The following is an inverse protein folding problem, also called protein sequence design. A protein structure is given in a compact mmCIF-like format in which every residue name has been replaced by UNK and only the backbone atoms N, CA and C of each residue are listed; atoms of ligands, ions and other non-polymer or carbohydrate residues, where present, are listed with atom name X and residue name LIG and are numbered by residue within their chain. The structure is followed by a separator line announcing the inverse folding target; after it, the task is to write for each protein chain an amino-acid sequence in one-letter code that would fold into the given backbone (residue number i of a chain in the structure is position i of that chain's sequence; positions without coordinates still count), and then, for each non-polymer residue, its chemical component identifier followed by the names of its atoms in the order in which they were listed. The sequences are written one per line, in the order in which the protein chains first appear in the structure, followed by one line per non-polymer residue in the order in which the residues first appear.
data_IF_056339522387
#
_entry.id   IF_056339522387
#
_cell.length_a   1.000
_cell.length_b   1.000
_cell.length_c   1.000
_cell.angle_alpha   90.00
_cell.angle_beta   90.00
_cell.angle_gamma   90.00
#
_symmetry.space_group_name_H-M   'P 1'
#
loop_
_entity.id
_entity.type
_entity.pdbx_description
1 polymer ?
#
# COMPACT_ATOMS: atom_id res chain seq x y z
N UNK A 1 -25.10 21.49 1.42
CA UNK A 1 -25.19 20.75 2.57
C UNK A 1 -23.48 20.67 2.85
N UNK A 2 -23.05 21.64 3.91
CA UNK A 2 -21.63 20.95 4.17
C UNK A 2 -21.23 19.65 4.69
N UNK A 3 -20.71 18.76 3.74
CA UNK A 3 -19.90 17.65 4.29
C UNK A 3 -19.02 17.55 5.40
N UNK A 4 -19.55 16.94 6.34
CA UNK A 4 -18.48 17.39 8.09
C UNK A 4 -16.97 16.33 7.29
N UNK A 5 -15.96 16.98 6.92
CA UNK A 5 -15.17 16.63 6.94
C UNK A 5 -14.63 15.56 8.41
N UNK A 6 -14.98 14.67 8.28
CA UNK A 6 -14.66 13.65 9.26
C UNK A 6 -13.35 13.93 9.41
N UNK A 7 -13.07 14.32 10.76
CA UNK A 7 -11.48 14.59 11.53
C UNK A 7 -10.90 13.32 11.15
N UNK A 8 -9.80 12.83 10.42
CA UNK A 8 -8.99 11.84 10.47
C UNK A 8 -8.05 11.97 12.11
N UNK A 9 -8.53 10.49 12.50
CA UNK A 9 -7.75 10.60 13.75
C UNK A 9 -6.31 11.12 13.86
N UNK A 10 -5.96 11.53 15.01
CA UNK A 10 -4.29 12.34 15.23
C UNK A 10 -3.47 11.10 14.85
N UNK A 11 -3.08 9.95 15.11
CA UNK A 11 -2.47 8.74 14.85
C UNK A 11 -2.43 8.19 13.22
N UNK A 12 -3.78 9.25 12.36
CA UNK A 12 -2.84 8.96 10.79
C UNK A 12 -2.68 10.09 10.09
N UNK A 13 -2.87 10.80 10.91
CA UNK A 13 -2.12 12.37 10.81
C UNK A 13 -0.68 12.13 10.97
N UNK A 14 -0.25 12.20 12.07
CA UNK A 14 0.90 11.79 12.48
C UNK A 14 1.81 10.68 11.89
N UNK A 15 1.30 9.53 11.41
CA UNK A 15 1.42 8.38 10.51
C UNK A 15 1.82 9.31 8.99
N UNK A 16 1.11 9.82 8.67
CA UNK A 16 0.93 10.71 6.91
C UNK A 16 2.34 11.24 7.06
N UNK A 17 2.50 12.31 7.93
CA UNK A 17 3.72 13.09 8.51
C UNK A 17 5.09 12.45 8.35
N UNK A 18 5.32 11.74 9.06
CA UNK A 18 5.97 10.27 8.95
C UNK A 18 6.62 9.80 7.90
N UNK A 19 5.43 9.23 7.12
CA UNK A 19 6.12 8.59 5.84
C UNK A 19 5.81 9.47 4.59
N UNK A 20 5.38 11.18 4.78
CA UNK A 20 6.05 11.66 3.83
C UNK A 20 7.20 12.04 4.19
N UNK A 21 8.26 12.11 5.20
CA UNK A 21 9.45 12.17 5.54
C UNK A 21 10.40 11.18 5.34
N UNK A 22 9.96 10.06 5.23
CA UNK A 22 10.72 8.75 4.85
C UNK A 22 11.31 8.58 3.51
N UNK A 23 12.67 8.21 3.28
CA UNK A 23 13.25 7.82 1.93
C UNK A 23 13.07 7.10 1.42
N UNK A 24 12.17 5.88 2.43
CA UNK A 24 11.63 4.83 1.73
C UNK A 24 10.78 4.61 1.32
N UNK A 25 9.55 3.79 0.43
CA UNK A 25 8.44 3.58 -0.42
C UNK A 25 7.24 2.98 1.04
N UNK A 26 6.40 4.01 1.00
CA UNK A 26 5.46 3.78 1.92
C UNK A 26 4.14 4.38 1.33
N UNK A 27 3.23 3.11 2.06
CA UNK A 27 1.32 3.43 2.08
C UNK A 27 1.34 3.07 2.84
N UNK A 28 0.07 3.99 2.76
CA UNK A 28 -0.75 4.13 4.55
C UNK A 28 -2.30 3.73 3.92
N UNK A 29 -2.96 2.96 4.62
CA UNK A 29 -4.03 2.20 4.00
C UNK A 29 -5.00 2.48 5.78
N UNK A 30 -6.67 2.64 5.31
CA UNK A 30 -7.09 2.85 6.22
C UNK A 30 -7.88 1.57 7.24
N UNK A 31 -8.82 1.36 7.99
CA UNK A 31 -9.54 -0.05 8.41
C UNK A 31 -10.30 -0.69 7.65
N UNK A 32 -10.45 0.58 6.18
CA UNK A 32 -10.90 -0.58 5.29
C UNK A 32 -10.03 -0.94 4.16
N UNK A 33 -8.80 -0.55 4.02
CA UNK A 33 -7.44 -0.79 3.40
C UNK A 33 -7.72 0.02 2.52
N UNK A 34 -8.32 0.69 2.13
CA UNK A 34 -8.30 2.00 1.22
C UNK A 34 -7.05 2.85 1.32
N UNK A 35 -6.61 3.38 0.15
CA UNK A 35 -5.50 4.14 0.26
C UNK A 35 -5.68 5.92 0.50
N UNK A 36 -4.84 6.19 1.78
CA UNK A 36 -5.03 7.26 2.14
C UNK A 36 -4.01 8.28 1.98
N UNK A 37 -2.68 7.47 1.58
CA UNK A 37 -1.31 7.90 1.16
C UNK A 37 -0.86 7.00 0.86
N UNK A 38 0.24 7.56 -0.40
CA UNK A 38 1.58 6.90 0.04
C UNK A 38 2.64 8.27 -0.57
N UNK A 39 3.76 7.61 -0.54
CA UNK A 39 4.78 8.77 -0.69
C UNK A 39 5.97 8.59 -1.90
N UNK A 40 6.39 9.59 -2.59
CA UNK A 40 7.16 10.10 -3.77
C UNK A 40 7.79 8.47 -4.04
N UNK A 41 8.63 7.87 -3.21
CA UNK A 41 9.95 7.04 -3.44
C UNK A 41 8.35 6.03 -3.55
N UNK A 42 7.46 5.61 -3.40
CA UNK A 42 6.38 4.88 -3.78
C UNK A 42 5.61 4.98 -4.76
N UNK A 43 5.58 5.88 -5.23
CA UNK A 43 4.91 6.74 -6.92
C UNK A 43 5.97 5.85 -7.59
N UNK A 44 7.07 5.51 -7.47
CA UNK A 44 8.54 4.97 -8.43
C UNK A 44 7.99 3.56 -8.81
N UNK A 45 7.94 2.99 -7.87
CA UNK A 45 7.45 1.36 -7.31
C UNK A 45 5.54 0.95 -7.73
N UNK A 46 4.77 2.12 -8.10
CA UNK A 46 3.41 1.99 -8.32
C UNK A 46 3.40 2.47 -9.96
N UNK A 47 4.51 3.35 -10.09
CA UNK A 47 4.37 4.09 -11.65
C UNK A 47 2.98 4.94 -11.44
N UNK A 48 2.03 5.59 -10.16
CA UNK A 48 1.35 6.24 -10.24
C UNK A 48 1.46 7.33 -8.81
N UNK A 49 1.23 8.46 -9.44
CA UNK A 49 1.51 9.41 -8.59
C UNK A 49 0.35 10.19 -8.02
N UNK A 50 0.32 9.98 -6.43
CA UNK A 50 -0.61 10.34 -5.24
C UNK A 50 -1.64 11.44 -5.73
N UNK A 51 -0.78 12.46 -6.30
CA UNK A 51 -1.89 13.82 -6.57
C UNK A 51 -2.65 13.33 -7.78
N UNK A 52 -2.67 12.47 -8.59
CA UNK A 52 -3.26 12.07 -9.74
C UNK A 52 -4.64 11.02 -9.92
N UNK A 53 -4.22 11.10 -8.20
CA UNK A 53 -5.51 9.71 -7.39
C UNK A 53 -6.26 10.49 -6.49
N UNK A 54 -7.63 10.90 -6.64
CA UNK A 54 -8.27 11.76 -5.63
C UNK A 54 -8.42 11.02 -4.12
N UNK A 55 -8.61 9.74 -4.54
CA UNK A 55 -8.93 8.87 -3.59
C UNK A 55 -8.58 7.28 -4.49
N UNK A 56 -7.99 5.93 -3.80
CA UNK A 56 -7.68 5.47 -4.38
C UNK A 56 -7.92 3.96 -3.49
N UNK A 57 -9.90 3.52 -3.84
CA UNK A 57 -9.96 2.59 -2.59
C UNK A 57 -9.22 1.24 -3.26
N UNK A 58 -9.25 0.34 -2.06
CA UNK A 58 -9.12 -0.69 -1.96
C UNK A 58 -9.22 -1.82 -3.75
N UNK A 59 -10.35 -1.72 -3.99
CA UNK A 59 -10.62 -2.27 -5.46
C UNK A 59 -9.84 -1.81 -6.66
N UNK A 60 -9.77 -0.63 -6.80
CA UNK A 60 -9.31 0.45 -7.70
C UNK A 60 -7.90 -0.19 -7.51
N UNK A 61 -7.57 -0.08 -6.47
CA UNK A 61 -6.24 -0.30 -6.06
C UNK A 61 -5.44 -1.97 -6.96
N UNK A 62 -6.94 -3.04 -6.56
CA UNK A 62 -6.06 -3.83 -6.89
C UNK A 62 -6.47 -3.68 -8.59
N UNK A 63 -7.17 -3.43 -9.20
CA UNK A 63 -7.79 -3.69 -10.73
C UNK A 63 -6.25 -2.49 -11.52
N UNK A 64 -5.74 -1.76 -10.61
CA UNK A 64 -4.43 -0.74 -11.29
C UNK A 64 -3.47 -2.06 -11.47
N UNK A 65 -2.68 -2.26 -9.93
CA UNK A 65 -1.99 -2.97 -9.54
C UNK A 65 -1.28 -4.35 -9.56
N UNK A 66 -3.05 -5.19 -9.83
CA UNK A 66 -3.07 -6.48 -10.10
C UNK A 66 -2.08 -7.41 -9.33
N UNK A 67 -2.31 -7.42 -8.27
CA UNK A 67 -0.94 -8.37 -7.59
C UNK A 67 -0.84 -9.65 -7.80
N UNK A 68 0.32 -10.42 -8.32
CA UNK A 68 0.36 -11.83 -8.74
C UNK A 68 1.33 -12.34 -6.65
N UNK A 69 0.75 -13.46 -6.86
CA UNK A 69 1.40 -14.68 -5.44
C UNK A 69 3.07 -14.79 -6.68
N UNK A 70 3.89 -15.63 -6.40
CA UNK A 70 5.28 -16.32 -6.92
C UNK A 70 4.93 -17.21 -8.24
N UNK A 71 3.95 -17.53 -8.29
CA UNK A 71 3.00 -18.58 -9.21
C UNK A 71 2.64 -17.36 -10.33
N UNK A 72 2.75 -16.69 -10.41
CA UNK A 72 1.60 -15.76 -11.39
C UNK A 72 -0.01 -15.84 -10.88
N UNK A 73 -0.67 -16.24 -10.17
CA UNK A 73 -1.66 -16.09 -9.72
C UNK A 73 -2.25 -14.99 -8.95
N UNK A 74 -3.54 -14.16 -9.37
CA UNK A 74 -3.95 -13.32 -8.81
C UNK A 74 -3.85 -13.67 -7.48
N UNK A 75 -3.08 -12.58 -6.75
CA UNK A 75 -2.92 -12.46 -5.33
C UNK A 75 -4.13 -12.06 -4.28
N UNK A 76 -4.50 -13.04 -3.46
CA UNK A 76 -5.97 -13.06 -2.94
C UNK A 76 -6.13 -11.41 -1.72
N UNK A 77 -7.15 -10.87 -2.04
CA UNK A 77 -6.88 -9.71 -1.01
C UNK A 77 -6.97 -9.60 0.29
N UNK A 78 -7.35 -11.05 0.82
CA UNK A 78 -6.86 -11.15 2.58
C UNK A 78 -5.57 -11.69 2.29
N UNK A 79 -4.35 -11.75 1.90
CA UNK A 79 -3.47 -11.66 1.58
C UNK A 79 -2.52 -10.62 1.93
N UNK A 80 -3.02 -9.82 1.41
CA UNK A 80 -2.27 -8.88 1.57
C UNK A 80 -1.72 -8.54 2.79
N UNK A 81 -0.37 -7.76 3.00
CA UNK A 81 -0.06 -7.00 3.96
C UNK A 81 -1.04 -6.10 5.06
N UNK A 82 -1.41 -5.54 4.12
CA UNK A 82 -2.14 -4.24 4.86
C UNK A 82 -3.13 -4.83 5.25
N UNK A 83 -4.06 -5.70 4.32
CA UNK A 83 -5.56 -6.41 4.93
C UNK A 83 -5.41 -7.32 6.09
N UNK A 84 -4.09 -7.95 6.10
CA UNK A 84 -3.62 -8.80 7.23
C UNK A 84 -3.58 -8.07 8.24
N UNK A 85 -2.65 -7.24 8.23
CA UNK A 85 -2.34 -6.28 9.15
C UNK A 85 -4.01 -5.49 9.93
N UNK A 86 -4.58 -4.96 9.34
CA UNK A 86 -6.00 -4.67 10.09
C UNK A 86 -6.52 -5.66 10.63
N UNK A 87 -6.62 -6.63 10.01
CA UNK A 87 -7.77 -7.78 10.23
C UNK A 87 -7.16 -8.10 11.42
N UNK A 88 -5.90 -8.63 11.54
CA UNK A 88 -5.80 -9.59 12.45
C UNK A 88 -4.53 -8.86 14.10
N UNK A 89 -4.85 -7.87 13.38
CA UNK A 89 -4.17 -6.74 14.19
C UNK A 89 -2.75 -7.28 14.93
N UNK A 90 -2.09 -7.31 13.74
CA UNK A 90 -0.82 -7.78 14.13
C UNK A 90 0.02 -7.49 12.86
N UNK A 91 1.61 -7.38 12.67
CA UNK A 91 2.41 -7.62 11.98
C UNK A 91 1.98 -8.33 10.54
N UNK A 92 2.30 -7.94 9.62
CA UNK A 92 2.43 -8.70 8.20
C UNK A 92 3.21 -8.56 7.38
N UNK A 93 3.76 -9.74 6.69
CA UNK A 93 4.79 -9.70 5.92
C UNK A 93 4.32 -10.69 4.20
N UNK A 94 4.69 -10.00 3.12
CA UNK A 94 4.20 -10.89 2.29
C UNK A 94 5.33 -10.33 0.88
N UNK A 95 6.05 -10.89 -0.47
CA UNK A 95 6.34 -11.29 -1.58
C UNK A 95 5.51 -11.53 -2.30
N UNK A 96 5.40 -10.35 -3.33
CA UNK A 96 4.52 -10.68 -4.17
C UNK A 96 4.72 -9.63 -5.87
N UNK A 97 3.84 -9.37 -6.69
CA UNK A 97 4.65 -8.92 -7.79
C UNK A 97 3.48 -8.38 -8.02
N UNK A 98 3.80 -6.69 -8.60
CA UNK A 98 2.66 -5.57 -8.98
C UNK A 98 2.96 -5.44 -10.43
N UNK A 99 1.59 -4.93 -11.51
CA UNK A 99 2.43 -4.27 -12.53
C UNK A 99 1.65 -2.56 -11.75
N UNK A 100 3.12 -1.46 -12.51
CA UNK A 100 2.70 -0.76 -11.95
C UNK A 100 1.54 0.25 -13.01
N UNK A 101 1.39 1.27 -12.96
CA UNK A 101 0.08 1.92 -13.87
C UNK A 101 0.90 2.15 -14.85
N UNK A 102 2.64 2.60 -14.93
CA UNK A 102 3.42 2.40 -16.04
C UNK A 102 3.65 0.96 -16.99
N UNK A 103 2.79 -0.60 -16.71
CA UNK A 103 2.62 -1.48 -17.42
C UNK A 103 3.95 -2.78 -16.58
N UNK A 104 5.05 -1.95 -16.39
CA UNK A 104 6.14 -2.37 -15.84
C UNK A 104 5.54 -3.52 -13.90
N UNK A 105 5.92 -4.57 -14.65
CA UNK A 105 5.49 -5.92 -13.31
C UNK A 105 7.23 -5.83 -12.70
N UNK A 106 6.72 -5.45 -11.60
CA UNK A 106 7.76 -5.52 -10.58
C UNK A 106 7.63 -6.68 -9.50
N UNK A 107 8.87 -7.44 -9.00
CA UNK A 107 8.67 -7.68 -7.72
C UNK A 107 9.33 -7.48 -6.28
N UNK A 108 7.80 -7.18 -5.64
CA UNK A 108 8.07 -6.45 -3.91
C UNK A 108 7.67 -7.46 -2.93
N UNK A 109 8.64 -7.01 -2.14
CA UNK A 109 8.10 -7.55 -0.46
C UNK A 109 7.55 -6.12 0.23
N UNK A 110 6.33 -6.02 1.09
CA UNK A 110 6.05 -5.60 1.34
C UNK A 110 6.04 -6.00 3.17
N UNK A 111 6.01 -4.94 4.23
CA UNK A 111 5.64 -5.77 5.28
C UNK A 111 4.71 -4.00 6.12
N UNK A 112 3.69 -5.28 6.58
CA UNK A 112 2.46 -3.79 7.50
C UNK A 112 2.63 -4.28 8.75
N UNK A 113 2.14 -2.80 9.49
CA UNK A 113 2.15 -3.06 10.84
C UNK A 113 0.85 -1.75 11.22
N UNK A 114 -0.32 -2.16 11.92
CA UNK A 114 -1.25 -1.88 11.92
C UNK A 114 -1.17 -0.28 12.97
N UNK A 115 -1.79 0.34 12.38
CA UNK A 115 -2.09 1.50 13.68
C UNK A 115 -3.25 1.65 14.04
N UNK A 116 -3.14 1.69 15.24
CA UNK A 116 -4.20 1.61 16.31
C UNK A 116 -4.36 3.18 16.86
N UNK A 117 -5.47 3.56 17.18
CA UNK A 117 -5.90 4.62 18.33
C UNK A 117 -5.41 4.66 19.49
N UNK A 118 -5.34 5.77 20.30
CA UNK A 118 -5.09 5.26 21.70
C UNK A 118 -5.92 4.53 22.54
N UNK A 119 -7.01 4.24 22.39
CA UNK A 119 -8.55 3.74 22.54
C UNK A 119 -8.26 2.25 22.22
N UNK A 120 -7.49 1.52 21.51
CA UNK A 120 -7.16 0.08 20.83
C UNK A 120 -8.63 -0.02 19.57
N UNK A 121 -8.37 0.82 18.96
CA UNK A 121 -9.24 0.54 17.69
C UNK A 121 -8.31 0.53 16.62
N UNK A 122 -8.68 -0.53 15.71
CA UNK A 122 -7.43 -0.22 14.40
C UNK A 122 -8.17 0.48 13.81
N UNK A 123 -7.26 1.46 13.28
CA UNK A 123 -7.69 2.87 11.94
C UNK A 123 -6.91 2.03 10.57
N UNK A 124 -5.78 1.56 10.91
CA UNK A 124 -5.12 1.32 9.14
C UNK A 124 -4.24 0.70 9.45
N UNK A 125 -3.02 0.81 8.59
CA UNK A 125 -1.68 0.33 8.40
C UNK A 125 -1.09 1.34 7.78
N UNK A 126 0.62 1.11 8.48
CA UNK A 126 1.63 1.50 7.34
C UNK A 126 2.27 0.58 6.62
N UNK A 127 2.54 0.37 5.72
CA UNK A 127 3.11 -0.59 4.76
C UNK A 127 4.15 0.33 4.01
N UNK A 128 5.25 -0.57 4.75
CA UNK A 128 6.62 -0.19 4.14
C UNK A 128 6.89 -1.34 2.75
N UNK A 129 7.19 -0.81 1.80
CA UNK A 129 7.18 -2.23 0.51
C UNK A 129 8.85 -1.41 0.03
N UNK A 130 9.18 -2.35 -0.96
CA UNK A 130 10.73 -2.27 -1.70
C UNK A 130 10.37 -3.20 -3.05
N UNK A 131 11.16 -2.93 -4.00
CA UNK A 131 11.26 -3.72 -5.11
C UNK A 131 12.26 -4.20 -4.86
N UNK A 132 12.72 -5.59 -4.89
CA UNK A 132 13.64 -6.89 -4.88
C UNK A 132 14.41 -7.24 -6.01
N UNK A 133 15.66 -6.91 -6.25
CA UNK A 133 16.07 -6.92 -7.80
C UNK A 133 16.08 -8.53 -8.53
N UNK A 134 14.81 -8.27 -8.74
CA UNK A 134 14.89 -9.39 -9.87
C UNK A 134 14.54 -9.08 -11.34
N UNK A 135 15.06 -8.05 -11.70
CA UNK A 135 15.53 -7.76 -13.19
C UNK A 135 16.01 -9.10 -14.03
N UNK A 136 14.80 -9.69 -14.30
CA UNK A 136 15.13 -10.47 -15.64
C UNK A 136 15.13 -9.50 -16.69
N UNK A 137 16.19 -9.50 -17.18
CA UNK A 137 16.59 -9.29 -18.47
C UNK A 137 15.72 -10.25 -19.58
N UNK A 138 14.43 -9.67 -20.09
CA UNK A 138 13.78 -9.78 -20.92
C UNK A 138 15.28 -10.34 -22.23
N UNK A 139 15.80 -11.45 -22.63
CA UNK A 139 16.87 -11.95 -23.46
C UNK A 139 15.98 -10.82 -24.61
N UNK A 140 16.75 -10.01 -25.71
CA UNK A 140 16.51 -9.46 -26.59
C UNK A 140 17.33 -10.80 -27.98
N UNK A 141 16.09 -11.32 -28.49
CA UNK A 141 16.80 -12.23 -29.88
C UNK A 141 17.99 -11.19 -30.62
#
# INVERSE_FOLDING_TARGET
MSGVMAQRPVELILARQLASGLAVPVLLVDAQGDTIFFNEPAELIFGLRFDDVDALSLEGRLEILAPLDADGRPLATERLPGIVAVRERRPAHAAFHLHGGDGVRRHVEATAIPLESAGGHVLGALVVLWTTKGAEHAGHP
#
